data_IF_773316814787
#
_entry.id   IF_773316814787
#
_cell.length_a   1.000
_cell.length_b   1.000
_cell.length_c   1.000
_cell.angle_alpha   90.00
_cell.angle_beta   90.00
_cell.angle_gamma   90.00
#
_symmetry.space_group_name_H-M   'P 1'
#
loop_
_entity.id
_entity.type
_entity.pdbx_description
1 polymer ?
#
# COMPACT_ATOMS: atom_id res chain seq x y z
N UNK A 1 -7.44 27.92 -13.10
CA UNK A 1 -5.98 27.44 -12.84
C UNK A 1 -5.84 28.38 -12.05
N UNK A 2 -5.13 27.77 -11.01
CA UNK A 2 -4.85 28.40 -9.30
C UNK A 2 -2.79 28.49 -10.13
N UNK A 3 -2.02 29.31 -10.28
CA UNK A 3 -0.38 29.55 -10.29
C UNK A 3 -0.18 29.89 -9.25
N UNK A 4 1.25 28.64 -9.42
CA UNK A 4 1.83 28.41 -8.25
C UNK A 4 3.45 28.94 -9.04
N UNK A 5 4.28 29.72 -8.47
CA UNK A 5 5.65 29.51 -8.59
C UNK A 5 6.58 28.63 -7.84
N UNK A 6 7.31 27.56 -8.38
CA UNK A 6 8.23 26.78 -7.26
C UNK A 6 9.79 27.16 -8.39
N UNK A 7 11.07 27.23 -7.44
CA UNK A 7 11.86 26.77 -7.75
C UNK A 7 12.39 25.28 -7.35
N UNK A 8 12.92 24.88 -8.53
CA UNK A 8 13.40 23.54 -8.92
C UNK A 8 15.59 24.01 -8.47
N UNK A 9 15.66 22.40 -7.63
CA UNK A 9 17.03 21.76 -8.09
C UNK A 9 17.17 21.87 -9.35
N UNK A 10 18.49 22.33 -10.00
CA UNK A 10 19.25 21.94 -11.32
C UNK A 10 18.79 20.41 -12.07
N UNK A 11 19.46 20.09 -11.41
CA UNK A 11 18.87 18.25 -11.85
C UNK A 11 17.57 18.24 -11.72
N UNK A 12 16.66 18.58 -11.24
CA UNK A 12 15.09 18.45 -11.15
C UNK A 12 14.65 19.31 -12.40
N UNK A 13 15.35 20.54 -12.92
CA UNK A 13 14.47 20.85 -13.51
C UNK A 13 14.75 20.34 -15.15
N UNK A 14 16.66 19.86 -15.08
CA UNK A 14 16.91 18.96 -16.43
C UNK A 14 15.94 18.19 -16.98
N UNK A 15 15.41 17.15 -15.72
CA UNK A 15 14.65 16.56 -15.54
C UNK A 15 13.27 16.33 -16.48
N UNK A 16 12.78 17.62 -15.93
CA UNK A 16 11.61 17.62 -16.26
C UNK A 16 11.41 18.65 -17.50
N UNK A 17 12.65 18.87 -18.01
CA UNK A 17 12.57 19.70 -19.68
C UNK A 17 12.84 18.61 -20.13
N UNK A 18 13.86 17.66 -19.69
CA UNK A 18 13.66 16.15 -20.61
C UNK A 18 12.56 15.70 -21.05
N UNK A 19 11.69 15.20 -20.14
CA UNK A 19 10.30 15.02 -19.92
C UNK A 19 9.31 16.13 -20.47
N UNK A 20 9.24 16.46 -20.48
CA UNK A 20 7.92 17.53 -21.37
C UNK A 20 8.74 17.56 -23.01
N UNK A 21 9.85 17.54 -23.47
CA UNK A 21 10.76 17.21 -24.51
C UNK A 21 10.50 15.71 -25.17
N UNK A 22 10.55 14.91 -24.27
CA UNK A 22 10.48 13.97 -24.94
C UNK A 22 9.19 12.73 -24.93
N UNK A 23 8.48 12.91 -23.60
CA UNK A 23 7.70 12.00 -22.76
C UNK A 23 6.08 12.68 -23.52
N UNK A 24 6.03 13.24 -24.29
CA UNK A 24 4.54 13.64 -25.30
C UNK A 24 3.96 14.41 -24.55
N UNK A 25 4.94 15.61 -23.50
CA UNK A 25 3.97 16.74 -22.49
C UNK A 25 3.92 17.74 -23.23
N UNK A 26 2.95 18.65 -23.15
CA UNK A 26 3.17 19.93 -23.72
C UNK A 26 3.77 21.10 -23.12
N UNK A 27 3.90 21.00 -22.06
CA UNK A 27 3.90 21.52 -21.29
C UNK A 27 5.23 21.08 -19.87
N UNK A 28 6.20 21.61 -19.48
CA UNK A 28 6.52 21.37 -17.75
C UNK A 28 5.85 20.96 -16.83
N UNK A 29 4.68 22.24 -17.12
CA UNK A 29 3.47 22.50 -16.14
C UNK A 29 2.83 20.89 -15.98
N UNK A 30 2.77 20.14 -17.36
CA UNK A 30 1.91 18.90 -17.21
C UNK A 30 2.40 17.88 -16.29
N UNK A 31 3.99 17.82 -16.62
CA UNK A 31 4.63 17.12 -16.31
C UNK A 31 4.95 16.89 -14.56
N UNK A 32 5.19 18.56 -14.06
CA UNK A 32 4.78 18.40 -13.03
C UNK A 32 3.40 18.23 -12.08
N UNK A 33 2.03 18.63 -12.94
CA UNK A 33 1.27 17.66 -12.47
C UNK A 33 0.61 16.27 -12.22
N UNK A 34 1.14 15.70 -13.18
CA UNK A 34 1.04 14.39 -13.38
C UNK A 34 2.42 13.51 -12.50
N UNK A 35 3.43 14.43 -12.15
CA UNK A 35 3.89 13.91 -10.92
C UNK A 35 3.36 14.36 -9.64
N UNK A 36 2.71 14.92 -9.17
CA UNK A 36 1.71 15.45 -8.49
C UNK A 36 0.86 14.38 -8.25
N UNK A 37 0.28 13.96 -9.08
CA UNK A 37 -1.00 13.52 -9.11
C UNK A 37 -0.55 11.97 -8.72
N UNK A 38 0.35 11.42 -9.21
CA UNK A 38 1.44 10.02 -8.53
C UNK A 38 1.86 9.88 -7.40
N UNK A 39 2.33 11.43 -6.83
CA UNK A 39 2.49 11.37 -5.36
C UNK A 39 1.65 11.58 -4.26
N UNK A 40 -0.23 12.08 -4.63
CA UNK A 40 -0.97 12.28 -4.18
C UNK A 40 -1.70 10.88 -4.10
N UNK A 41 -1.29 9.65 -5.14
CA UNK A 41 -1.60 8.37 -5.19
C UNK A 41 -1.35 7.44 -4.45
N UNK A 42 0.08 7.70 -4.18
CA UNK A 42 1.04 6.67 -3.77
C UNK A 42 0.68 7.48 -2.24
N UNK A 43 0.64 8.52 -1.53
CA UNK A 43 0.60 8.86 -0.49
C UNK A 43 -1.14 8.40 0.15
N UNK A 44 -1.90 8.23 -0.35
CA UNK A 44 -3.02 8.10 -0.36
C UNK A 44 -3.07 6.50 0.10
N UNK A 45 -2.55 5.65 -0.92
CA UNK A 45 -2.57 4.14 -0.81
C UNK A 45 -1.43 3.58 0.73
N UNK A 46 -0.67 4.56 1.10
CA UNK A 46 0.35 4.60 2.12
C UNK A 46 -0.27 4.80 3.20
N UNK A 47 -1.35 5.82 3.37
CA UNK A 47 -2.23 5.68 4.34
C UNK A 47 -3.09 5.02 5.01
N UNK A 48 -3.97 4.15 3.33
CA UNK A 48 -4.81 3.09 3.50
C UNK A 48 -4.49 2.14 4.37
N UNK A 49 -2.83 1.76 3.81
CA UNK A 49 -1.74 0.63 4.69
C UNK A 49 -1.65 1.13 5.98
N UNK A 50 -1.46 2.16 6.22
CA UNK A 50 -1.39 2.18 7.35
C UNK A 50 -2.19 1.95 8.37
N UNK A 51 -3.69 3.00 7.92
CA UNK A 51 -4.78 2.30 8.48
C UNK A 51 -5.38 0.94 9.02
N UNK A 52 -5.28 0.16 7.94
CA UNK A 52 -5.25 -1.38 8.05
C UNK A 52 -4.44 -2.01 9.08
N UNK A 53 -3.28 -1.60 8.64
CA UNK A 53 -2.16 -2.38 9.82
C UNK A 53 -3.05 -1.61 11.25
N UNK A 54 -2.88 -0.37 11.83
CA UNK A 54 -3.02 -0.01 12.89
C UNK A 54 -4.44 -0.67 13.41
N UNK A 55 -5.62 -0.73 12.23
CA UNK A 55 -6.76 -1.92 12.76
C UNK A 55 -6.24 -3.01 13.07
N UNK A 56 -5.66 -4.15 12.45
CA UNK A 56 -5.14 -5.22 12.66
C UNK A 56 -4.80 -5.01 14.05
N UNK A 57 -3.51 -4.40 14.67
CA UNK A 57 -2.77 -4.09 15.68
C UNK A 57 -3.62 -4.03 16.61
N UNK A 58 -4.71 -3.67 17.00
CA UNK A 58 -5.79 -3.19 17.80
C UNK A 58 -6.52 -4.12 17.86
N UNK A 59 -7.06 -4.77 17.20
CA UNK A 59 -7.65 -6.37 16.92
C UNK A 59 -6.89 -7.34 17.87
N UNK A 60 -5.54 -7.42 17.53
CA UNK A 60 -4.39 -8.24 18.37
C UNK A 60 -4.28 -7.57 19.47
N UNK A 61 -4.44 -6.25 20.13
CA UNK A 61 -4.64 -6.06 21.09
C UNK A 61 -5.56 -6.09 22.26
N UNK A 62 -7.15 -6.30 21.27
CA UNK A 62 -8.11 -6.58 21.86
C UNK A 62 -8.52 -8.23 22.20
N UNK A 63 -7.75 -9.10 21.43
CA UNK A 63 -7.49 -10.37 21.58
C UNK A 63 -6.93 -10.84 22.94
N UNK A 64 -5.74 -9.93 22.99
CA UNK A 64 -4.68 -10.50 23.82
C UNK A 64 -4.86 -9.66 25.47
N UNK A 65 -5.85 -8.83 25.37
CA UNK A 65 -6.15 -8.45 26.53
C UNK A 65 -7.69 -9.49 27.28
N UNK A 66 -8.57 -10.18 26.03
CA UNK A 66 -9.34 -10.79 26.60
C UNK A 66 -9.02 -12.00 26.56
N UNK A 67 -7.55 -12.40 26.89
CA UNK A 67 -6.88 -13.85 26.77
C UNK A 67 -6.87 -14.71 25.81
N UNK A 68 -7.64 -14.22 24.39
CA UNK A 68 -7.72 -14.89 23.68
C UNK A 68 -6.06 -15.06 22.53
N UNK A 69 -5.32 -15.93 23.40
CA UNK A 69 -4.14 -15.76 23.04
C UNK A 69 -3.66 -17.33 23.00
N UNK A 70 -2.60 -18.08 22.34
CA UNK A 70 -2.00 -19.02 22.56
C UNK A 70 -1.13 -19.42 22.62
N UNK A 71 -0.61 -20.46 23.75
CA UNK A 71 1.40 -20.46 23.74
C UNK A 71 1.78 -21.38 22.57
N UNK A 72 1.11 -21.47 21.64
CA UNK A 72 1.68 -22.39 20.33
C UNK A 72 2.09 -21.33 19.79
N UNK A 73 3.42 -21.62 19.01
CA UNK A 73 4.55 -21.13 18.28
C UNK A 73 3.75 -20.77 16.58
N UNK A 74 4.15 -19.79 16.19
CA UNK A 74 4.05 -19.69 14.58
C UNK A 74 3.89 -20.48 14.02
N UNK A 75 4.97 -21.64 14.09
CA UNK A 75 5.44 -23.16 13.11
C UNK A 75 4.33 -23.84 13.64
N UNK A 76 3.98 -24.23 14.50
CA UNK A 76 2.86 -25.00 15.30
C UNK A 76 1.55 -25.08 15.02
N UNK A 77 1.29 -23.61 14.98
CA UNK A 77 -0.09 -23.10 14.43
C UNK A 77 -0.35 -23.25 12.72
N UNK A 78 0.90 -23.25 11.92
CA UNK A 78 1.24 -23.20 10.67
C UNK A 78 1.04 -24.48 10.07
N UNK A 79 1.39 -25.37 11.18
CA UNK A 79 1.37 -27.00 11.07
C UNK A 79 0.27 -28.08 11.40
N UNK A 80 -0.72 -26.91 12.34
CA UNK A 80 -2.01 -27.37 12.16
C UNK A 80 -2.24 -27.26 11.52
N UNK A 81 -2.78 -25.96 10.59
CA UNK A 81 -3.78 -25.46 9.74
C UNK A 81 -3.10 -26.33 8.06
N UNK A 82 -1.32 -26.60 7.90
CA UNK A 82 -1.50 -27.72 6.58
C UNK A 82 -1.65 -29.00 6.99
N UNK A 83 -2.08 -29.89 8.27
CA UNK A 83 -2.80 -30.71 8.63
C UNK A 83 -4.29 -30.75 8.14
N UNK A 84 -5.20 -29.59 8.78
CA UNK A 84 -6.29 -29.78 8.96
C UNK A 84 -6.96 -29.53 7.39
N UNK A 85 -6.01 -28.88 6.45
CA UNK A 85 -6.25 -28.65 5.07
C UNK A 85 -5.40 -29.47 4.09
N UNK A 86 -4.79 -30.57 4.53
CA UNK A 86 -4.45 -31.66 4.17
C UNK A 86 -5.34 -32.65 3.26
N UNK A 87 -6.81 -32.92 3.89
CA UNK A 87 -7.59 -33.69 3.43
C UNK A 87 -8.79 -33.00 2.66
N UNK A 88 -8.88 -31.50 2.27
CA UNK A 88 -9.54 -30.94 1.52
C UNK A 88 -8.79 -29.84 0.61
N UNK A 89 -8.98 -30.37 -1.08
CA UNK A 89 -7.74 -29.69 -1.52
C UNK A 89 -8.25 -28.23 -1.99
N UNK A 90 -8.42 -27.63 -0.81
CA UNK A 90 -8.32 -26.42 -0.86
C UNK A 90 -7.55 -25.33 0.04
N UNK A 91 -6.80 -24.84 -0.25
CA UNK A 91 -6.09 -23.17 0.62
C UNK A 91 -7.34 -22.92 1.71
N UNK A 92 -7.07 -22.84 2.87
CA UNK A 92 -8.24 -21.95 3.63
C UNK A 92 -8.15 -20.74 2.85
N UNK A 93 -8.99 -19.96 2.46
CA UNK A 93 -9.20 -18.16 2.91
C UNK A 93 -8.26 -18.14 3.84
N UNK A 94 -7.05 -18.01 4.25
CA UNK A 94 -6.75 -17.29 5.78
C UNK A 94 -7.66 -15.70 5.42
N UNK A 95 -8.12 -16.04 6.51
CA UNK A 95 -9.40 -14.25 6.53
C UNK A 95 -8.67 -13.07 5.14
N UNK A 96 -8.88 -12.99 4.66
CA UNK A 96 -8.59 -11.66 3.55
C UNK A 96 -8.77 -10.87 4.17
N UNK A 97 -7.58 -10.17 4.50
CA UNK A 97 -7.62 -8.65 4.26
C UNK A 97 -8.85 -8.25 3.45
N UNK A 98 -9.79 -7.40 4.26
CA UNK A 98 -11.04 -7.19 3.20
C UNK A 98 -10.39 -6.29 1.90
N UNK A 99 -9.74 -7.33 1.19
CA UNK A 99 -9.16 -6.13 -0.05
C UNK A 99 -10.18 -6.42 -1.00
N UNK A 100 -11.08 -5.11 -1.25
CA UNK A 100 -11.67 -4.63 -1.85
C UNK A 100 -10.22 -4.60 -2.96
N UNK A 101 -9.26 -5.21 -3.45
CA UNK A 101 -8.40 -4.78 -4.58
C UNK A 101 -9.15 -4.56 -5.93
N UNK A 102 -9.47 -2.76 -5.56
CA UNK A 102 -9.19 -2.44 -7.04
C UNK A 102 -7.77 -2.12 -7.39
N UNK A 103 -8.11 -3.60 -8.55
CA UNK A 103 -7.07 -4.00 -9.41
C UNK A 103 -6.75 -2.19 -10.23
N UNK A 104 -5.73 -1.74 -10.24
CA UNK A 104 -5.70 -0.67 -11.16
C UNK A 104 -5.85 -0.34 -12.59
#
# INVERSE_FOLDING_TARGET
MATMNVSLPADVLDFVEDEAAQGGYATSSEVIRDALRLLQHKKAAEQERLALLSREISVGLDDMRAGRTTSKTAAEIAQEIRQEHAGEGGIPSLRQPSATFATY
#
